data_IF_098857722464
#
_entry.id   IF_098857722464
#
_cell.length_a   1.000
_cell.length_b   1.000
_cell.length_c   1.000
_cell.angle_alpha   90.00
_cell.angle_beta   90.00
_cell.angle_gamma   90.00
#
_symmetry.space_group_name_H-M   'P 1'
#
loop_
_entity.id
_entity.type
_entity.pdbx_description
1 polymer ?
#
# COMPACT_ATOMS: atom_id res chain seq x y z
N UNK A 1 39.29 13.82 -24.54
CA UNK A 1 38.19 14.38 -23.86
C UNK A 1 37.17 13.83 -25.15
N UNK A 2 36.82 14.83 -25.94
CA UNK A 2 35.70 15.09 -26.54
C UNK A 2 35.32 13.52 -27.68
N UNK A 3 36.34 13.40 -27.79
CA UNK A 3 35.69 11.59 -28.61
C UNK A 3 35.42 10.64 -27.43
N UNK A 4 35.60 10.75 -26.31
CA UNK A 4 35.40 9.39 -25.28
C UNK A 4 33.99 9.84 -25.55
N UNK A 5 33.45 10.81 -25.08
CA UNK A 5 32.19 11.70 -24.49
C UNK A 5 31.30 11.37 -25.64
N UNK A 6 31.53 11.50 -27.10
CA UNK A 6 31.00 10.95 -28.30
C UNK A 6 30.71 9.68 -28.11
N UNK A 7 31.46 8.56 -28.34
CA UNK A 7 31.27 7.31 -27.97
C UNK A 7 30.76 7.20 -27.17
N UNK A 8 30.75 8.01 -25.98
CA UNK A 8 29.84 7.27 -24.62
C UNK A 8 27.82 7.53 -24.86
N UNK A 9 28.10 8.92 -25.99
CA UNK A 9 26.66 9.20 -26.18
C UNK A 9 25.95 7.91 -27.37
N UNK A 10 26.92 7.82 -28.01
CA UNK A 10 27.10 6.62 -29.10
C UNK A 10 26.68 5.25 -28.48
N UNK A 11 27.06 5.33 -26.92
CA UNK A 11 26.62 3.59 -27.03
C UNK A 11 25.72 3.76 -25.81
N UNK A 12 25.12 4.80 -25.41
CA UNK A 12 23.51 4.84 -24.53
C UNK A 12 22.73 4.77 -25.71
N UNK A 13 22.60 5.81 -26.54
CA UNK A 13 21.79 5.76 -27.85
C UNK A 13 21.17 4.51 -28.57
N UNK A 14 22.52 3.46 -28.86
CA UNK A 14 22.00 2.14 -29.33
C UNK A 14 21.83 1.03 -28.29
N UNK A 15 22.00 1.05 -26.87
CA UNK A 15 21.34 0.73 -26.44
C UNK A 15 19.90 1.14 -26.37
N UNK A 16 19.86 2.22 -25.72
CA UNK A 16 18.23 2.44 -26.15
C UNK A 16 17.12 2.01 -27.16
N UNK A 17 17.75 2.05 -28.33
CA UNK A 17 17.72 1.75 -29.72
C UNK A 17 17.03 -0.01 -29.45
N UNK A 18 18.00 -0.47 -29.13
CA UNK A 18 18.30 -2.14 -28.87
C UNK A 18 16.80 -2.48 -27.92
N UNK A 19 16.81 -1.32 -26.85
CA UNK A 19 15.77 -2.15 -25.25
C UNK A 19 14.18 -1.76 -26.51
N UNK A 20 14.42 -0.47 -27.33
CA UNK A 20 13.10 -0.13 -28.16
C UNK A 20 12.65 -0.73 -28.81
N UNK A 21 13.74 -1.50 -29.89
CA UNK A 21 13.65 -2.63 -30.68
C UNK A 21 12.76 -3.87 -30.08
N UNK A 22 13.61 -4.09 -28.90
CA UNK A 22 12.99 -5.44 -28.27
C UNK A 22 11.28 -5.21 -27.40
N UNK A 23 11.62 -4.03 -27.40
CA UNK A 23 9.92 -3.79 -26.84
C UNK A 23 9.04 -3.83 -27.99
N UNK A 24 9.21 -3.15 -29.06
CA UNK A 24 8.61 -3.27 -30.20
C UNK A 24 7.90 -4.52 -30.74
N UNK A 25 9.24 -5.28 -30.95
CA UNK A 25 9.26 -6.93 -31.60
C UNK A 25 8.15 -7.32 -30.12
N UNK A 26 8.28 -7.27 -28.69
CA UNK A 26 7.34 -7.86 -27.85
C UNK A 26 5.73 -7.50 -28.09
N UNK A 27 5.83 -6.21 -28.22
CA UNK A 27 4.25 -5.79 -28.27
C UNK A 27 3.84 -6.03 -29.33
N UNK A 28 4.35 -5.92 -30.79
CA UNK A 28 4.26 -6.44 -31.41
C UNK A 28 3.73 -7.46 -32.10
N UNK A 29 4.48 -8.24 -31.95
CA UNK A 29 3.86 -10.24 -31.88
C UNK A 29 2.86 -10.51 -30.90
N UNK A 30 2.55 -9.48 -29.80
CA UNK A 30 1.83 -10.22 -29.03
C UNK A 30 0.44 -9.24 -30.11
N UNK A 31 0.39 -7.95 -30.27
CA UNK A 31 -0.81 -7.58 -30.78
C UNK A 31 -0.96 -8.56 -31.62
N UNK A 32 -0.30 -9.13 -33.05
CA UNK A 32 -0.87 -9.59 -34.28
C UNK A 32 -1.22 -11.28 -33.57
N UNK A 33 -0.80 -11.43 -32.92
CA UNK A 33 -1.38 -12.95 -31.85
C UNK A 33 -2.64 -12.99 -31.33
N UNK A 34 -2.76 -11.47 -30.81
CA UNK A 34 -4.25 -11.51 -30.24
C UNK A 34 -5.11 -11.31 -31.28
N UNK A 35 -4.49 -10.61 -32.05
CA UNK A 35 -5.57 -10.10 -33.67
C UNK A 35 -6.04 -11.36 -34.31
N UNK A 36 -5.39 -12.30 -34.55
CA UNK A 36 -5.22 -13.64 -34.91
C UNK A 36 -6.33 -14.58 -34.19
N UNK A 37 -5.96 -14.62 -32.79
CA UNK A 37 -7.20 -15.30 -31.89
C UNK A 37 -8.44 -14.28 -31.90
N UNK A 38 -8.66 -13.39 -32.64
CA UNK A 38 -10.27 -12.29 -32.86
C UNK A 38 -10.01 -11.65 -31.30
N UNK A 39 -9.30 -11.78 -30.40
CA UNK A 39 -9.14 -10.90 -28.95
C UNK A 39 -8.14 -9.80 -29.39
N UNK A 40 -7.84 -9.13 -30.36
CA UNK A 40 -7.65 -7.33 -30.39
C UNK A 40 -7.62 -6.88 -29.80
N UNK A 41 -9.36 -6.24 -29.41
CA UNK A 41 -9.56 -5.51 -28.51
C UNK A 41 -9.45 -5.54 -27.27
N UNK A 42 -9.46 -6.91 -26.53
CA UNK A 42 -8.66 -7.09 -25.33
C UNK A 42 -7.12 -6.67 -25.27
N UNK A 43 -6.50 -6.56 -26.49
CA UNK A 43 -4.84 -6.27 -26.16
C UNK A 43 -5.15 -4.45 -25.89
N UNK A 44 -5.60 -4.06 -27.31
CA UNK A 44 -5.88 -2.60 -27.17
C UNK A 44 -6.20 -1.96 -26.13
N UNK A 45 -7.34 -2.39 -25.47
CA UNK A 45 -7.76 -1.99 -24.13
C UNK A 45 -6.73 -1.60 -23.34
N UNK A 46 -5.95 -3.61 -23.06
CA UNK A 46 -4.93 -3.50 -22.64
C UNK A 46 -3.92 -2.59 -22.30
N UNK A 47 -3.70 -2.25 -23.48
CA UNK A 47 -2.16 -1.25 -24.04
C UNK A 47 -2.96 0.11 -23.30
N UNK A 48 -3.91 0.92 -23.83
CA UNK A 48 -4.65 2.12 -23.65
C UNK A 48 -4.80 1.88 -21.92
N UNK A 49 -5.33 1.34 -21.15
CA UNK A 49 -4.65 0.99 -19.84
C UNK A 49 -3.91 1.20 -19.44
N UNK A 50 -2.69 1.14 -19.76
CA UNK A 50 -1.18 0.93 -19.02
C UNK A 50 -0.87 1.83 -19.60
N UNK A 51 -0.67 2.84 -20.72
CA UNK A 51 -0.60 4.01 -20.91
C UNK A 51 -1.02 5.64 -20.97
N UNK A 52 -2.56 4.95 -20.62
CA UNK A 52 -3.60 6.31 -19.96
C UNK A 52 -3.16 5.93 -18.60
N UNK A 53 -2.94 5.02 -17.46
CA UNK A 53 -2.13 5.08 -16.32
C UNK A 53 -0.90 5.94 -15.93
N UNK A 54 -0.32 4.98 -17.10
CA UNK A 54 1.40 5.60 -17.17
C UNK A 54 1.63 7.73 -17.18
N UNK A 55 0.81 7.89 -17.92
CA UNK A 55 0.43 9.36 -18.71
C UNK A 55 0.00 10.26 -17.05
N UNK A 56 -0.95 9.57 -16.84
CA UNK A 56 -1.81 10.56 -15.59
C UNK A 56 -1.25 10.28 -13.82
N UNK A 57 -0.78 8.92 -13.31
CA UNK A 57 0.58 8.97 -12.65
C UNK A 57 2.11 9.47 -12.86
N UNK A 58 2.61 10.08 -14.27
CA UNK A 58 3.35 10.44 -14.58
C UNK A 58 3.01 11.67 -14.36
N UNK A 59 2.11 12.47 -15.05
CA UNK A 59 1.62 13.88 -15.22
C UNK A 59 1.69 14.34 -13.37
N UNK A 60 0.83 13.62 -12.68
CA UNK A 60 0.54 14.00 -11.02
C UNK A 60 1.74 13.66 -10.62
N UNK A 61 2.65 13.03 -10.70
CA UNK A 61 4.24 12.96 -9.87
C UNK A 61 4.98 14.16 -10.12
N UNK A 62 5.24 14.17 -11.44
CA UNK A 62 6.35 15.50 -11.93
C UNK A 62 5.63 16.61 -11.36
N UNK A 63 4.41 17.23 -11.88
CA UNK A 63 3.47 18.13 -11.17
C UNK A 63 3.52 18.38 -9.86
N UNK A 64 3.59 17.87 -8.90
CA UNK A 64 3.75 17.08 -7.61
C UNK A 64 5.24 17.93 -7.24
N UNK A 65 6.06 16.80 -7.79
CA UNK A 65 7.63 16.80 -7.52
C UNK A 65 7.99 18.27 -7.52
N UNK A 66 7.90 18.27 -8.85
CA UNK A 66 8.57 19.88 -9.94
C UNK A 66 7.64 20.82 -8.28
N UNK A 67 6.51 21.13 -8.58
CA UNK A 67 6.14 22.01 -7.51
C UNK A 67 6.89 22.61 -5.80
N UNK A 68 7.05 21.20 -5.30
CA UNK A 68 7.83 21.37 -4.15
C UNK A 68 9.24 21.61 -4.15
N UNK A 69 9.71 21.25 -5.48
CA UNK A 69 11.37 20.98 -5.84
C UNK A 69 12.02 22.41 -5.88
N UNK A 70 10.70 22.92 -6.82
CA UNK A 70 10.80 24.44 -7.35
C UNK A 70 10.47 25.59 -5.92
N UNK A 71 9.67 25.28 -5.44
CA UNK A 71 9.48 26.25 -4.11
C UNK A 71 10.63 25.35 -3.02
N UNK A 72 11.26 24.44 -2.68
CA UNK A 72 12.78 24.60 -2.13
C UNK A 72 13.58 25.51 -2.67
N UNK A 73 14.06 25.24 -4.00
CA UNK A 73 15.11 25.97 -4.81
C UNK A 73 15.11 27.28 -4.53
N UNK A 74 14.09 28.20 -4.87
CA UNK A 74 13.10 29.19 -4.59
C UNK A 74 13.55 29.98 -3.33
N UNK A 75 12.84 29.28 -2.37
CA UNK A 75 13.40 29.27 -0.68
C UNK A 75 14.74 29.05 -0.04
N UNK A 76 15.82 28.19 -0.96
CA UNK A 76 17.41 27.95 -0.94
C UNK A 76 18.14 29.38 -1.50
N UNK A 77 17.69 30.32 -2.28
CA UNK A 77 18.67 31.23 -2.84
C UNK A 77 18.77 32.13 -1.73
N UNK A 78 18.11 31.99 -0.41
CA UNK A 78 18.73 33.00 0.61
C UNK A 78 19.43 32.49 1.65
N UNK A 79 19.86 31.00 1.40
CA UNK A 79 20.89 30.52 2.16
C UNK A 79 22.17 29.99 1.39
N UNK A 80 22.05 30.28 0.10
CA UNK A 80 22.96 29.96 -1.03
C UNK A 80 24.54 31.04 -0.40
N UNK A 81 24.91 30.64 0.06
CA UNK A 81 26.40 30.82 0.59
C UNK A 81 27.41 29.90 0.41
N UNK A 82 27.86 29.54 -0.69
CA UNK A 82 28.88 28.39 -0.95
C UNK A 82 30.15 29.08 -1.22
N UNK A 83 30.72 30.08 -0.48
CA UNK A 83 31.94 30.81 -0.72
C UNK A 83 32.91 30.26 0.67
N UNK A 84 32.20 29.11 1.28
CA UNK A 84 33.01 28.58 1.79
C UNK A 84 33.02 27.15 2.49
N UNK A 85 32.60 26.27 1.45
CA UNK A 85 32.77 24.95 1.19
C UNK A 85 34.08 24.28 1.48
N UNK A 86 34.21 23.58 2.65
CA UNK A 86 35.64 22.83 2.55
C UNK A 86 35.70 21.80 1.26
N UNK A 87 37.16 21.73 0.84
CA UNK A 87 37.88 20.88 -0.02
C UNK A 87 37.08 19.64 -0.25
N UNK A 88 36.94 18.76 0.98
CA UNK A 88 36.59 17.51 1.35
C UNK A 88 35.07 17.23 1.13
N UNK A 89 34.05 18.75 1.04
CA UNK A 89 32.68 18.47 0.74
C UNK A 89 32.14 17.77 -0.20
N UNK A 90 31.27 16.28 0.09
CA UNK A 90 30.60 15.95 -1.15
C UNK A 90 30.00 16.62 -2.10
N UNK A 91 29.65 17.53 -1.56
CA UNK A 91 28.54 18.45 -2.53
C UNK A 91 29.38 18.71 -3.39
N UNK A 92 30.59 19.19 -3.66
CA UNK A 92 31.78 19.64 -4.83
C UNK A 92 31.45 19.02 -5.94
N UNK A 93 31.37 17.52 -5.85
CA UNK A 93 31.09 16.72 -7.27
C UNK A 93 29.94 17.36 -8.17
N UNK A 94 28.45 17.93 -7.51
CA UNK A 94 27.29 17.92 -7.75
C UNK A 94 27.12 19.69 -8.01
N UNK A 95 27.92 20.63 -7.29
CA UNK A 95 27.54 21.71 -7.79
C UNK A 95 27.77 22.61 -8.90
N UNK A 96 28.50 22.09 -9.78
CA UNK A 96 29.15 22.74 -10.76
C UNK A 96 27.37 22.08 -12.04
N UNK A 97 27.31 21.08 -11.95
CA UNK A 97 25.60 20.68 -12.28
C UNK A 97 24.63 21.51 -11.93
N UNK A 98 24.78 22.36 -10.22
CA UNK A 98 23.85 22.49 -9.54
C UNK A 98 23.86 24.07 -9.64
N UNK A 99 24.07 25.09 -10.64
CA UNK A 99 23.92 26.34 -11.32
C UNK A 99 23.36 26.84 -12.44
N UNK A 100 22.93 28.27 -11.89
CA UNK A 100 22.19 28.83 -13.13
C UNK A 100 21.06 27.71 -13.97
N UNK A 101 20.94 28.36 -15.46
CA UNK A 101 20.21 27.52 -16.07
C UNK A 101 20.48 25.69 -15.84
N UNK A 102 21.44 25.16 -15.40
CA UNK A 102 21.57 24.01 -15.27
C UNK A 102 20.64 23.21 -14.12
N UNK A 103 20.36 24.02 -13.44
CA UNK A 103 19.87 23.57 -12.06
C UNK A 103 18.03 22.82 -12.24
N UNK A 104 17.66 23.61 -13.27
CA UNK A 104 16.15 23.38 -14.24
C UNK A 104 16.20 22.07 -14.64
N UNK A 105 17.61 21.52 -15.67
CA UNK A 105 17.41 20.66 -16.36
C UNK A 105 18.34 19.40 -15.25
N UNK A 106 18.75 19.70 -14.27
CA UNK A 106 18.95 18.78 -13.22
C UNK A 106 18.01 18.14 -12.87
N UNK A 107 16.96 18.99 -12.04
CA UNK A 107 15.82 18.66 -11.66
C UNK A 107 14.42 18.65 -12.74
N UNK A 108 14.98 18.60 -14.19
CA UNK A 108 13.76 17.71 -14.86
C UNK A 108 14.58 16.32 -15.02
N UNK A 109 15.80 16.16 -15.24
CA UNK A 109 16.16 15.33 -15.75
C UNK A 109 15.94 13.75 -13.80
N UNK A 110 15.85 14.34 -13.01
CA UNK A 110 15.48 13.40 -11.57
C UNK A 110 14.69 13.31 -11.46
N UNK A 111 13.39 14.27 -11.58
CA UNK A 111 11.93 13.97 -11.55
C UNK A 111 11.14 13.26 -12.49
N UNK A 112 12.03 13.88 -13.69
CA UNK A 112 11.34 12.66 -14.77
C UNK A 112 11.77 11.16 -14.89
N UNK A 113 13.16 11.09 -14.06
CA UNK A 113 13.53 9.73 -13.78
C UNK A 113 12.44 9.24 -13.19
N UNK A 114 12.45 9.70 -11.54
CA UNK A 114 11.84 8.87 -10.59
C UNK A 114 9.90 9.40 -11.04
N UNK A 115 10.14 10.35 -12.04
CA UNK A 115 8.33 10.54 -12.33
C UNK A 115 8.13 8.94 -13.15
N UNK A 116 9.17 8.68 -14.10
CA UNK A 116 9.18 7.37 -14.96
C UNK A 116 8.59 6.03 -14.16
N UNK A 117 9.92 5.76 -13.10
CA UNK A 117 9.92 4.94 -12.04
C UNK A 117 8.33 4.67 -11.71
N UNK A 118 8.12 6.00 -11.16
CA UNK A 118 6.13 5.96 -10.56
C UNK A 118 5.35 5.62 -11.52
N UNK A 119 5.44 5.91 -13.14
CA UNK A 119 3.90 5.67 -13.85
C UNK A 119 4.55 4.32 -14.02
N UNK A 120 6.03 4.13 -14.12
CA UNK A 120 5.54 2.13 -14.85
C UNK A 120 5.43 1.51 -13.77
N UNK A 121 5.19 1.83 -11.76
CA UNK A 121 4.80 0.94 -11.00
C UNK A 121 3.12 1.04 -11.48
N UNK A 122 2.55 2.56 -11.58
CA UNK A 122 1.46 2.49 -11.63
C UNK A 122 0.91 1.76 -13.21
N UNK A 123 1.35 1.82 -13.94
CA UNK A 123 0.61 1.27 -15.31
C UNK A 123 0.49 -0.21 -15.07
N UNK A 124 1.82 -0.87 -14.37
CA UNK A 124 1.74 -2.32 -13.70
C UNK A 124 0.43 -2.56 -13.47
N UNK A 125 -0.69 -1.65 -12.60
CA UNK A 125 -1.64 -2.03 -11.88
C UNK A 125 -2.80 -1.48 -13.33
N UNK A 126 -2.54 -1.30 -13.98
CA UNK A 126 -4.16 -1.06 -15.77
C UNK A 126 -4.98 -1.98 -14.96
N UNK A 127 -5.07 -3.52 -14.86
CA UNK A 127 -5.92 -4.18 -14.65
C UNK A 127 -7.17 -4.28 -13.71
N UNK A 128 -6.35 -3.92 -12.22
CA UNK A 128 -6.64 -3.48 -11.28
C UNK A 128 -7.70 -1.81 -11.24
N UNK A 129 -7.21 -1.45 -12.34
CA UNK A 129 -7.87 -0.11 -12.86
C UNK A 129 -9.18 -0.32 -13.41
N UNK A 130 -8.87 -1.16 -14.72
CA UNK A 130 -10.02 -1.26 -15.01
C UNK A 130 -11.45 -2.03 -14.45
N UNK A 131 -10.72 -2.73 -13.41
CA UNK A 131 -12.09 -3.37 -12.71
C UNK A 131 -12.82 -2.22 -12.00
N UNK A 132 -12.00 -0.74 -11.37
CA UNK A 132 -12.63 0.03 -10.22
C UNK A 132 -13.43 0.89 -11.04
N UNK A 133 -13.39 0.76 -12.65
CA UNK A 133 -14.04 1.92 -13.33
C UNK A 133 -14.85 0.78 -14.04
N UNK A 134 -14.87 -0.65 -13.92
CA UNK A 134 -16.02 -1.77 -14.54
C UNK A 134 -16.08 -2.59 -13.30
N UNK A 135 -16.84 -2.09 -11.95
CA UNK A 135 -17.30 -2.78 -11.17
C UNK A 135 -18.43 -3.55 -11.32
N UNK A 136 -18.05 -5.17 -10.83
CA UNK A 136 -19.62 -5.95 -10.76
C UNK A 136 -20.17 -6.19 -9.19
N UNK A 137 -21.18 -6.04 -9.16
CA UNK A 137 -22.27 -6.58 -7.97
C UNK A 137 -22.37 -7.47 -7.96
N UNK A 138 -21.65 -8.19 -6.40
CA UNK A 138 -22.23 -9.71 -6.45
C UNK A 138 -23.31 -9.56 -5.59
N UNK A 139 -24.14 -8.34 -4.68
CA UNK A 139 -25.56 -8.67 -4.45
C UNK A 139 -25.47 -8.89 -2.90
N UNK A 140 -24.06 -9.17 -2.62
CA UNK A 140 -23.95 -9.99 -1.09
C UNK A 140 -23.67 -8.92 -0.37
N UNK A 141 -24.15 -7.94 0.52
CA UNK A 141 -23.90 -7.19 1.51
C UNK A 141 -23.27 -7.79 2.86
N UNK A 142 -21.80 -7.04 3.06
CA UNK A 142 -21.13 -8.02 4.52
C UNK A 142 -22.00 -7.25 5.78
N UNK A 143 -21.93 -7.79 6.46
CA UNK A 143 -22.53 -6.98 8.30
C UNK A 143 -22.20 -6.25 8.73
N UNK A 144 -21.01 -5.88 8.64
CA UNK A 144 -20.11 -4.84 9.30
C UNK A 144 -20.26 -3.43 9.45
N UNK A 145 -20.13 -3.30 7.49
CA UNK A 145 -20.24 -2.17 7.06
C UNK A 145 -21.18 -1.77 6.12
N UNK A 146 -21.81 -2.82 5.73
CA UNK A 146 -22.84 -3.10 4.42
C UNK A 146 -22.58 -3.16 3.15
N UNK A 147 -21.02 -3.30 2.63
CA UNK A 147 -20.81 -3.05 1.61
C UNK A 147 -20.79 -4.05 0.71
N UNK A 148 -20.93 -4.08 -0.41
CA UNK A 148 -20.82 -5.38 -1.27
C UNK A 148 -19.75 -5.85 -1.18
N UNK A 149 -19.53 -7.12 -1.53
CA UNK A 149 -18.32 -8.34 -1.80
C UNK A 149 -17.43 -7.58 -2.73
N UNK A 150 -18.40 -7.17 -3.86
CA UNK A 150 -17.46 -6.28 -4.87
C UNK A 150 -16.38 -4.46 -4.58
N UNK A 151 -16.77 -3.92 -3.67
CA UNK A 151 -16.10 -3.28 -2.86
C UNK A 151 -14.85 -3.92 -3.02
N UNK A 152 -14.66 -5.08 -2.13
CA UNK A 152 -13.61 -5.66 -1.62
C UNK A 152 -12.49 -5.81 -2.50
N UNK A 153 -13.52 -6.70 -3.56
CA UNK A 153 -12.42 -7.19 -4.48
C UNK A 153 -11.90 -6.08 -5.56
N UNK A 154 -12.56 -5.32 -6.00
CA UNK A 154 -12.44 -4.14 -7.17
C UNK A 154 -12.13 -2.88 -7.12
N UNK A 155 -12.82 -2.55 -5.56
CA UNK A 155 -12.26 -1.03 -5.38
C UNK A 155 -11.21 -0.80 -4.24
N UNK A 156 -11.57 -1.37 -3.29
CA UNK A 156 -10.46 -1.56 -1.96
C UNK A 156 -8.71 -1.80 -2.78
N UNK A 157 -8.87 -2.61 -3.25
CA UNK A 157 -7.16 -2.48 -3.81
C UNK A 157 -6.89 -1.31 -4.73
N UNK A 158 -7.49 -0.54 -5.30
CA UNK A 158 -7.45 0.96 -5.81
C UNK A 158 -6.88 1.60 -4.94
N UNK A 159 -7.71 1.72 -3.80
CA UNK A 159 -8.00 2.67 -3.36
C UNK A 159 -6.37 2.58 -2.35
N UNK A 160 -6.03 1.41 -1.92
CA UNK A 160 -4.70 1.06 -1.26
C UNK A 160 -3.53 1.31 -1.98
N UNK A 161 -3.58 0.78 -3.36
CA UNK A 161 -2.63 1.34 -4.31
C UNK A 161 -2.77 2.38 -4.03
N UNK A 162 -3.16 3.51 -4.70
CA UNK A 162 -3.48 4.55 -4.41
C UNK A 162 -2.67 5.58 -3.63
N UNK A 163 -3.39 4.77 -1.91
CA UNK A 163 -2.78 5.37 -1.17
C UNK A 163 -1.04 5.13 -0.61
N UNK A 164 -0.71 4.28 -1.05
CA UNK A 164 0.89 3.98 -0.93
C UNK A 164 1.70 4.88 -1.58
N UNK A 165 1.05 5.00 -3.01
CA UNK A 165 1.68 5.64 -4.12
C UNK A 165 1.90 6.52 -3.84
N UNK A 166 0.58 7.46 -2.94
CA UNK A 166 0.44 8.85 -2.75
C UNK A 166 1.74 8.88 -1.69
N UNK A 167 1.38 7.91 -0.51
CA UNK A 167 2.46 8.22 0.38
C UNK A 167 4.05 8.38 0.00
N UNK A 168 4.33 7.41 -1.32
CA UNK A 168 5.44 7.13 -1.61
C UNK A 168 5.94 8.25 -2.22
N UNK A 169 5.34 9.04 -2.98
CA UNK A 169 5.75 10.13 -3.70
C UNK A 169 5.62 11.71 -2.54
N UNK A 170 5.03 11.31 -1.96
CA UNK A 170 5.22 12.73 -0.60
C UNK A 170 6.43 12.22 0.08
N UNK A 171 7.07 11.09 0.48
CA UNK A 171 8.25 10.99 0.85
C UNK A 171 9.62 10.87 -0.25
N UNK A 172 9.40 10.51 -1.25
CA UNK A 172 9.94 10.66 -2.48
C UNK A 172 10.18 12.30 -2.81
N UNK A 173 9.17 12.89 -3.09
CA UNK A 173 9.75 14.49 -2.81
C UNK A 173 10.51 15.06 -1.91
N UNK A 174 9.67 14.89 -0.44
CA UNK A 174 10.47 15.00 0.47
C UNK A 174 11.82 14.82 0.79
N UNK A 175 12.57 13.72 0.11
CA UNK A 175 13.90 13.31 -0.05
C UNK A 175 14.70 14.25 -1.16
N UNK A 176 13.51 14.44 -2.08
CA UNK A 176 14.18 15.38 -3.68
C UNK A 176 14.53 17.03 -2.36
N UNK A 177 13.64 17.51 -2.27
CA UNK A 177 13.27 18.99 -1.30
C UNK A 177 14.76 18.98 -0.16
N UNK A 178 14.95 18.00 0.49
CA UNK A 178 15.84 17.80 1.56
C UNK A 178 17.40 17.61 0.50
N UNK A 179 17.40 17.41 -0.34
CA UNK A 179 18.44 17.19 -1.17
C UNK A 179 18.62 18.66 -1.54
N UNK A 180 17.40 19.14 -2.36
CA UNK A 180 17.71 21.01 -2.63
C UNK A 180 18.42 21.49 -1.45
N UNK A 181 17.49 21.61 -0.55
CA UNK A 181 18.35 22.01 0.48
C UNK A 181 19.06 21.99 1.15
N UNK A 182 19.98 20.64 1.06
CA UNK A 182 21.10 20.50 1.39
C UNK A 182 22.29 20.88 0.55
N UNK A 183 21.98 21.47 -0.71
CA UNK A 183 23.00 21.61 -2.02
C UNK A 183 22.52 23.15 -1.43
N UNK A 184 21.40 23.85 -1.22
CA UNK A 184 21.90 25.42 -0.86
C UNK A 184 22.05 25.25 0.35
N UNK A 185 22.78 24.55 1.15
CA UNK A 185 23.22 24.83 2.68
C UNK A 185 22.22 25.35 3.89
N UNK A 186 20.81 25.08 3.57
CA UNK A 186 19.98 25.58 4.37
C UNK A 186 19.86 25.09 5.92
N UNK A 187 20.61 24.19 5.81
CA UNK A 187 21.02 23.26 7.30
C UNK A 187 22.08 22.88 7.65
N UNK A 188 22.66 23.15 8.80
CA UNK A 188 24.19 22.60 8.49
C UNK A 188 24.66 22.61 10.46
N UNK A 189 25.39 22.74 10.46
CA UNK A 189 26.56 22.48 11.82
C UNK A 189 27.23 24.38 11.70
N UNK A 190 26.80 24.76 12.62
CA UNK A 190 27.86 26.27 12.87
C UNK A 190 28.16 26.09 14.14
N UNK A 191 29.61 26.28 14.34
CA UNK A 191 30.14 25.62 15.62
C UNK A 191 29.38 24.34 16.38
N UNK A 192 28.91 24.63 17.41
CA UNK A 192 28.34 23.66 18.58
C UNK A 192 26.82 23.41 18.26
N UNK A 193 26.24 24.65 17.14
CA UNK A 193 24.93 24.07 17.16
C UNK A 193 24.14 23.93 15.98
N UNK A 194 23.41 23.42 15.86
CA UNK A 194 22.80 22.77 14.31
C UNK A 194 21.78 23.89 14.07
N UNK A 195 21.92 24.75 12.87
CA UNK A 195 20.99 25.97 12.53
C UNK A 195 20.51 25.13 11.36
N UNK A 196 19.20 25.41 10.98
CA UNK A 196 17.72 25.13 9.98
C UNK A 196 17.32 26.55 9.71
N UNK A 197 17.04 27.12 8.32
CA UNK A 197 16.32 28.00 8.04
C UNK A 197 14.62 28.19 8.66
N UNK A 198 14.54 29.41 8.91
CA UNK A 198 13.23 28.88 9.43
C UNK A 198 11.73 28.61 8.02
N UNK A 199 12.04 29.18 6.37
CA UNK A 199 11.60 28.44 5.61
C UNK A 199 11.74 27.52 5.13
N UNK A 200 12.65 26.71 5.12
CA UNK A 200 12.87 25.31 5.21
C UNK A 200 11.88 24.47 6.51
N UNK A 201 12.18 25.27 7.75
CA UNK A 201 11.01 24.04 8.61
C UNK A 201 9.93 24.33 7.98
N UNK A 202 9.16 25.62 7.80
CA UNK A 202 7.86 25.58 7.32
C UNK A 202 7.38 24.69 6.18
N UNK A 203 8.31 24.54 4.77
CA UNK A 203 8.26 23.36 4.20
C UNK A 203 8.28 22.05 4.17
N UNK A 204 8.90 21.93 5.20
CA UNK A 204 9.05 20.67 5.79
C UNK A 204 7.69 19.97 6.80
N UNK A 205 7.54 21.06 7.51
CA UNK A 205 5.88 21.14 8.29
C UNK A 205 5.12 21.37 7.35
N UNK A 206 5.00 21.80 6.20
CA UNK A 206 3.90 21.30 5.74
C UNK A 206 4.24 20.14 4.10
N UNK A 207 5.31 19.69 4.08
CA UNK A 207 5.36 18.47 3.90
C UNK A 207 4.75 17.37 4.81
N UNK A 208 4.76 17.52 5.99
CA UNK A 208 4.30 16.68 7.06
C UNK A 208 2.91 16.93 6.61
N UNK A 209 2.59 17.51 6.67
CA UNK A 209 1.00 17.69 6.11
C UNK A 209 0.30 17.01 5.20
N UNK A 210 1.33 16.96 4.02
CA UNK A 210 0.66 15.99 2.70
C UNK A 210 0.75 14.65 3.51
N UNK A 211 2.03 14.41 4.12
CA UNK A 211 2.54 13.08 4.85
C UNK A 211 1.01 12.50 5.45
N UNK A 212 0.81 13.03 6.60
CA UNK A 212 -0.01 13.16 6.83
C UNK A 212 -1.79 12.59 6.91
N UNK A 213 -1.96 13.03 5.37
CA UNK A 213 -3.36 13.44 4.54
C UNK A 213 -2.95 11.91 4.39
N UNK A 214 -1.70 11.15 3.64
CA UNK A 214 -1.83 9.79 3.18
C UNK A 214 -2.12 8.92 4.79
N UNK A 215 -1.61 9.29 5.85
CA UNK A 215 -1.66 8.34 7.22
C UNK A 215 -3.16 8.31 7.35
N UNK A 216 -3.73 9.60 7.14
CA UNK A 216 -5.50 9.58 7.49
C UNK A 216 -5.62 8.27 6.21
N UNK A 217 -5.55 8.54 5.05
CA UNK A 217 -6.01 7.41 4.23
C UNK A 217 -5.50 6.03 4.10
N UNK A 218 -4.48 5.71 4.88
CA UNK A 218 -4.10 4.33 5.34
C UNK A 218 -4.79 4.16 6.16
N UNK A 219 -5.15 4.75 7.44
CA UNK A 219 -5.94 4.35 8.55
C UNK A 219 -7.43 3.54 7.89
N UNK A 220 -7.74 4.74 6.95
CA UNK A 220 -9.19 4.69 5.87
C UNK A 220 -9.12 2.86 5.71
N UNK A 221 -8.10 2.92 4.85
CA UNK A 221 -7.75 1.20 4.02
C UNK A 221 -8.16 0.55 5.01
N UNK A 222 -7.28 0.50 6.37
CA UNK A 222 -7.14 -0.14 7.41
C UNK A 222 -8.61 -0.73 8.20
N UNK A 223 -9.27 -0.08 8.08
CA UNK A 223 -10.72 0.30 9.01
C UNK A 223 -11.35 -1.20 7.75
N UNK A 224 -11.43 -0.63 6.65
CA UNK A 224 -11.59 -1.75 5.62
C UNK A 224 -11.19 -2.90 5.56
N UNK A 225 -9.73 -2.92 5.51
CA UNK A 225 -9.04 -4.27 6.05
C UNK A 225 -9.67 -5.46 7.06
N UNK A 226 -10.41 -4.80 8.43
CA UNK A 226 -10.87 -5.09 9.34
C UNK A 226 -11.67 -7.20 8.61
N UNK A 227 -11.95 -6.46 7.76
CA UNK A 227 -12.27 -8.08 6.94
C UNK A 227 -11.44 -8.63 7.01
N UNK A 228 -10.61 -8.60 6.60
CA UNK A 228 -9.34 -9.91 6.01
C UNK A 228 -8.60 -9.95 7.46
N UNK A 229 -8.85 -9.24 8.39
CA UNK A 229 -8.46 -9.57 9.83
C UNK A 229 -8.33 -11.23 10.37
N UNK A 230 -6.78 -11.75 10.92
CA UNK A 230 -7.15 -13.30 11.16
C UNK A 230 -6.36 -13.16 12.55
N UNK A 231 -7.29 -11.68 13.49
CA UNK A 231 -7.12 -11.82 15.07
C UNK A 231 -7.97 -12.78 15.58
N UNK A 232 -9.07 -13.05 15.18
CA UNK A 232 -10.47 -13.73 16.04
C UNK A 232 -10.19 -15.47 15.80
N UNK A 233 -10.94 -15.94 16.04
CA UNK A 233 -10.89 -17.55 16.32
C UNK A 233 -11.54 -17.86 14.86
N UNK A 234 -11.80 -16.85 13.99
CA UNK A 234 -12.05 -17.40 12.51
C UNK A 234 -11.21 -15.94 11.86
N UNK A 235 -11.40 -16.34 10.30
CA UNK A 235 -11.35 -14.68 9.14
C UNK A 235 -12.01 -13.92 9.50
N UNK A 236 -11.89 -12.27 9.88
CA UNK A 236 -12.96 -11.64 9.40
C UNK A 236 -12.71 -10.94 10.97
N UNK A 237 -13.72 -9.87 11.08
CA UNK A 237 -13.91 -9.02 12.44
C UNK A 237 -14.50 -9.66 13.46
N UNK A 238 -13.60 -9.66 14.64
CA UNK A 238 -13.69 -10.29 15.79
C UNK A 238 -15.04 -9.08 16.81
N UNK A 239 -14.72 -9.40 18.24
CA UNK A 239 -16.09 -8.63 18.46
C UNK A 239 -15.29 -7.38 19.05
N UNK A 240 -14.00 -7.49 19.26
CA UNK A 240 -12.87 -6.61 19.79
C UNK A 240 -12.85 -5.58 18.34
N UNK A 241 -12.43 -6.20 17.24
CA UNK A 241 -12.51 -5.35 16.09
C UNK A 241 -13.54 -4.85 15.77
N UNK A 242 -15.15 -5.07 15.94
CA UNK A 242 -16.01 -4.12 15.78
C UNK A 242 -16.36 -2.55 16.83
N UNK A 243 -15.93 -3.48 18.21
CA UNK A 243 -16.14 -2.75 19.01
C UNK A 243 -15.16 -1.79 20.16
N UNK A 244 -14.10 -2.20 19.18
CA UNK A 244 -13.01 -1.25 19.59
C UNK A 244 -11.87 -0.80 18.57
N UNK A 245 -11.35 -1.72 17.93
CA UNK A 245 -10.68 -1.37 16.59
C UNK A 245 -11.30 -0.43 15.71
N UNK A 246 -12.51 -0.52 15.36
CA UNK A 246 -13.58 0.11 14.34
C UNK A 246 -13.66 1.75 15.08
N UNK A 247 -14.12 1.52 15.90
CA UNK A 247 -14.05 3.40 16.52
C UNK A 247 -12.59 4.14 17.20
N UNK A 248 -11.79 3.15 17.14
CA UNK A 248 -10.32 3.97 17.83
C UNK A 248 -10.16 4.43 15.80
N UNK A 249 -9.86 3.49 15.00
CA UNK A 249 -9.93 3.74 13.71
C UNK A 249 -10.30 5.20 13.08
N UNK A 250 -11.57 5.07 13.50
CA UNK A 250 -12.69 6.35 12.71
C UNK A 250 -11.58 7.55 13.97
N UNK A 251 -11.41 7.63 14.92
CA UNK A 251 -11.01 8.66 15.80
C UNK A 251 -9.49 8.82 14.89
N UNK A 252 -8.87 7.88 14.76
CA UNK A 252 -7.57 8.64 14.67
C UNK A 252 -7.16 9.20 13.05
N UNK A 253 -8.37 8.46 11.82
CA UNK A 253 -8.66 9.46 10.93
C UNK A 253 -9.09 10.68 11.01
N UNK A 254 -9.89 11.23 11.26
CA UNK A 254 -10.52 12.79 11.38
C UNK A 254 -9.47 13.24 12.50
N UNK A 255 -8.15 12.56 13.49
CA UNK A 255 -7.59 13.42 14.39
C UNK A 255 -6.29 13.63 13.43
N UNK A 256 -5.99 12.46 12.80
CA UNK A 256 -5.03 12.72 11.96
C UNK A 256 -5.18 14.01 10.90
N UNK A 257 -6.44 13.69 10.26
CA UNK A 257 -6.56 15.20 9.17
C UNK A 257 -6.79 16.50 9.77
N UNK A 258 -7.05 16.44 11.24
CA UNK A 258 -7.09 17.74 11.76
C UNK A 258 -5.23 18.10 11.96
N UNK A 259 -4.62 17.14 12.63
CA UNK A 259 -3.22 17.42 12.76
C UNK A 259 -2.50 17.91 11.53
N UNK A 260 -3.04 17.20 9.90
CA UNK A 260 -2.43 17.66 8.88
C UNK A 260 -3.09 18.90 8.58
N UNK A 261 -4.15 19.21 8.51
CA UNK A 261 -4.67 20.58 8.43
C UNK A 261 -3.79 21.98 9.25
N UNK A 262 -3.19 21.94 10.32
CA UNK A 262 -2.38 21.84 11.79
C UNK A 262 -1.20 22.63 10.81
N UNK A 263 -0.84 21.25 10.33
CA UNK A 263 0.81 21.04 9.75
C UNK A 263 1.34 22.26 8.54
N UNK A 264 -0.38 22.38 7.76
CA UNK A 264 -0.24 22.93 6.55
C UNK A 264 -0.49 24.24 7.18
N UNK A 265 -1.16 24.42 8.03
CA UNK A 265 -1.45 26.49 8.73
C UNK A 265 -0.20 27.24 9.37
N UNK A 266 0.24 25.84 9.75
CA UNK A 266 1.65 26.63 10.52
C UNK A 266 2.46 27.68 10.75
N UNK A 267 2.74 27.74 9.13
CA UNK A 267 3.53 29.37 8.48
C UNK A 267 2.56 30.48 8.95
N UNK A 268 1.03 30.44 9.24
CA UNK A 268 0.42 31.27 9.44
C UNK A 268 0.63 31.25 11.17
N UNK A 269 0.41 30.51 11.71
CA UNK A 269 0.37 30.92 13.53
C UNK A 269 1.76 30.90 14.52
N UNK A 270 2.84 30.04 13.66
CA UNK A 270 3.72 30.48 14.18
C UNK A 270 4.04 29.22 15.42
N UNK A 271 3.67 29.19 16.36
CA UNK A 271 2.92 28.22 17.33
C UNK A 271 3.60 27.10 17.66
N UNK A 272 5.17 27.23 17.72
CA UNK A 272 5.60 25.74 18.22
C UNK A 272 5.33 24.91 18.90
N UNK A 273 4.81 25.63 20.51
CA UNK A 273 4.31 24.37 21.79
C UNK A 273 2.43 24.00 21.51
N UNK A 274 2.25 25.10 20.69
CA UNK A 274 0.78 24.68 19.85
C UNK A 274 0.92 23.05 18.94
N UNK A 275 1.83 23.41 17.92
CA UNK A 275 1.67 22.28 17.09
C UNK A 275 2.33 21.39 17.80
N UNK A 276 3.33 20.83 18.91
CA UNK A 276 4.09 19.88 19.61
C UNK A 276 2.81 19.28 19.98
N UNK A 277 2.21 19.93 21.04
CA UNK A 277 1.14 19.64 22.02
C UNK A 277 -0.15 18.66 20.96
N UNK A 278 0.04 19.28 19.30
CA UNK A 278 -1.20 18.39 18.40
C UNK A 278 -0.07 17.07 18.32
N UNK A 279 0.62 17.01 17.79
CA UNK A 279 1.33 15.88 17.45
C UNK A 279 1.57 14.92 18.59
N UNK A 280 2.11 15.11 19.76
CA UNK A 280 2.01 14.81 21.23
C UNK A 280 0.71 13.81 21.35
N UNK A 281 -0.48 14.97 21.38
CA UNK A 281 -1.85 14.25 21.34
C UNK A 281 -1.90 13.54 20.33
N UNK A 282 -1.91 13.47 19.19
CA UNK A 282 -2.09 12.51 17.97
C UNK A 282 -1.20 11.01 18.55
N UNK A 283 0.14 10.98 18.68
CA UNK A 283 0.90 10.25 18.85
C UNK A 283 0.41 9.01 20.13
N UNK A 284 -0.29 10.32 21.38
CA UNK A 284 -1.03 9.40 22.43
C UNK A 284 -2.30 8.45 21.81
N UNK A 285 -2.80 9.02 21.29
CA UNK A 285 -4.29 8.50 20.57
C UNK A 285 -3.72 7.67 19.89
N UNK A 286 -2.73 7.58 19.00
CA UNK A 286 -2.60 6.23 18.52
C UNK A 286 -2.12 5.27 19.00
N UNK A 287 -1.01 5.27 19.93
CA UNK A 287 -0.49 4.26 20.80
C UNK A 287 -1.81 3.69 22.13
N UNK A 288 -2.13 4.74 22.87
CA UNK A 288 -3.62 4.59 23.39
C UNK A 288 -4.19 4.01 23.21
N UNK A 289 -5.34 4.50 21.73
CA UNK A 289 -6.50 4.40 21.68
C UNK A 289 -6.71 3.02 20.23
N UNK A 290 -5.69 2.80 19.56
CA UNK A 290 -5.49 1.94 18.56
C UNK A 290 -4.60 0.76 18.42
N UNK A 291 -3.91 0.68 19.34
CA UNK A 291 -2.81 -0.54 19.73
C UNK A 291 -3.61 -1.01 21.46
N UNK A 292 -3.07 0.01 22.22
CA UNK A 292 -3.18 -0.43 23.89
C UNK A 292 -4.76 -0.65 23.62
N UNK A 293 -5.99 -0.18 23.35
CA UNK A 293 -7.19 -0.37 24.33
C UNK A 293 -7.86 -1.31 23.42
N UNK A 294 -7.97 -1.83 22.21
CA UNK A 294 -8.04 -2.84 21.53
C UNK A 294 -7.84 -4.07 22.14
N UNK A 295 -6.99 -4.04 22.50
CA UNK A 295 -5.49 -5.01 22.79
C UNK A 295 -6.45 -5.46 24.43
N UNK A 296 -6.65 -4.54 25.11
CA UNK A 296 -7.32 -4.79 26.93
C UNK A 296 -9.03 -4.69 26.54
N UNK A 297 -9.78 -4.44 25.49
CA UNK A 297 -11.02 -4.74 25.39
C UNK A 297 -10.89 -6.91 25.03
N UNK A 298 -9.90 -6.80 24.55
CA UNK A 298 -10.09 -8.39 23.98
C UNK A 298 -9.67 -9.29 25.22
N UNK A 299 -8.61 -8.80 26.08
CA UNK A 299 -7.88 -9.67 27.54
C UNK A 299 -8.79 -9.30 28.27
N UNK A 300 -10.08 -8.47 28.65
CA UNK A 300 -10.38 -8.02 29.95
C UNK A 300 -12.08 -8.08 29.70
N UNK A 301 -12.72 -8.66 28.63
CA UNK A 301 -14.05 -8.30 27.77
C UNK A 301 -14.21 -9.73 26.87
N UNK A 302 -13.39 -9.80 26.09
CA UNK A 302 -13.33 -11.36 25.00
C UNK A 302 -13.43 -12.27 25.71
N UNK A 303 -12.03 -12.95 25.93
CA UNK A 303 -11.76 -13.77 26.57
C UNK A 303 -12.00 -14.23 27.75
N UNK A 304 -12.99 -13.40 28.73
CA UNK A 304 -13.11 -14.28 29.96
C UNK A 304 -14.88 -15.06 29.68
N UNK A 305 -15.15 -14.56 28.01
CA UNK A 305 -16.81 -15.20 28.00
C UNK A 305 -16.58 -15.19 26.43
N UNK A 306 -15.57 -15.76 25.66
CA UNK A 306 -15.58 -15.47 24.55
C UNK A 306 -16.70 -16.01 23.68
N UNK A 307 -16.78 -17.49 23.57
CA UNK A 307 -17.92 -18.04 23.19
C UNK A 307 -19.02 -16.88 23.03
N UNK A 308 -19.77 -16.80 23.85
CA UNK A 308 -20.78 -15.73 23.96
C UNK A 308 -20.37 -14.17 22.51
N UNK A 309 -19.42 -13.79 23.13
CA UNK A 309 -18.89 -12.55 22.30
C UNK A 309 -18.31 -12.97 21.43
N UNK A 310 -17.84 -13.95 20.56
CA UNK A 310 -17.73 -13.77 19.47
C UNK A 310 -18.76 -14.80 18.11
N UNK A 311 -19.57 -15.99 18.94
CA UNK A 311 -20.95 -16.21 18.32
C UNK A 311 -21.26 -15.58 16.75
N UNK A 312 -21.92 -14.31 17.03
CA UNK A 312 -22.54 -13.75 15.82
C UNK A 312 -21.58 -13.60 15.02
N UNK A 313 -19.98 -13.32 15.27
CA UNK A 313 -18.55 -12.91 13.98
C UNK A 313 -18.49 -14.29 13.41
N UNK A 314 -18.57 -15.36 14.00
CA UNK A 314 -18.47 -17.01 13.43
C UNK A 314 -19.24 -17.36 12.54
N UNK A 315 -20.20 -16.89 13.15
CA UNK A 315 -22.02 -17.02 12.56
C UNK A 315 -22.05 -16.30 10.97
N UNK A 316 -21.13 -15.03 10.97
CA UNK A 316 -21.34 -14.22 9.59
C UNK A 316 -20.21 -15.31 9.01
N UNK A 317 -19.05 -15.14 9.44
CA UNK A 317 -17.81 -16.06 8.29
C UNK A 317 -18.66 -17.50 8.33
N UNK A 318 -19.27 -18.36 8.70
CA UNK A 318 -20.16 -19.42 8.21
C UNK A 318 -20.54 -19.18 7.08
N UNK A 319 -21.70 -17.98 7.33
CA UNK A 319 -22.77 -17.40 6.22
C UNK A 319 -21.79 -17.71 5.01
N UNK A 320 -21.37 -16.82 5.22
CA UNK A 320 -20.68 -16.15 3.80
C UNK A 320 -19.57 -16.67 3.16
N UNK A 321 -18.50 -17.98 4.13
CA UNK A 321 -18.25 -19.12 3.06
C UNK A 321 -19.07 -19.72 2.58
N UNK A 322 -19.70 -20.35 3.54
CA UNK A 322 -20.84 -21.20 2.58
C UNK A 322 -21.46 -20.46 1.50
N UNK A 323 -22.07 -19.04 1.38
CA UNK A 323 -22.26 -18.42 0.33
C UNK A 323 -21.10 -18.57 -0.57
N UNK A 324 -20.01 -18.02 -0.61
CA UNK A 324 -19.03 -18.20 -1.33
C UNK A 324 -18.82 -19.61 -2.11
N UNK A 325 -18.39 -20.50 -1.16
CA UNK A 325 -18.19 -21.70 -1.41
C UNK A 325 -19.21 -22.50 -2.37
N UNK A 326 -20.57 -22.12 -2.79
CA UNK A 326 -22.04 -22.64 -2.78
C UNK A 326 -22.10 -23.87 -1.88
N UNK A 327 -21.59 -24.20 -0.62
CA UNK A 327 -22.39 -25.23 0.17
C UNK A 327 -23.19 -25.17 0.24
N UNK A 328 -24.33 -23.76 0.09
CA UNK A 328 -25.54 -23.78 0.17
C UNK A 328 -26.65 -24.59 -0.20
N UNK A 329 -25.69 -25.20 -1.61
CA UNK A 329 -26.62 -26.04 -3.03
C UNK A 329 -26.05 -27.61 -2.95
N UNK A 330 -25.77 -28.04 -1.78
CA UNK A 330 -25.04 -29.27 -1.66
C UNK A 330 -26.16 -30.55 -1.40
N UNK A 331 -26.18 -31.53 -2.15
CA UNK A 331 -27.39 -32.32 -1.65
C UNK A 331 -26.51 -33.27 -0.52
N UNK A 332 -27.09 -33.11 0.93
CA UNK A 332 -26.81 -33.57 1.42
C UNK A 332 -27.43 -35.51 1.81
N UNK A 333 -26.25 -36.23 1.51
CA UNK A 333 -27.19 -37.66 1.07
C UNK A 333 -26.52 -38.62 2.53
N UNK A 334 -27.72 -38.92 3.61
CA UNK A 334 -27.24 -39.65 4.49
C UNK A 334 -26.41 -41.35 3.81
N UNK A 335 -25.26 -41.81 4.12
CA UNK A 335 -24.83 -42.73 3.95
C UNK A 335 -25.09 -43.40 5.28
N UNK A 336 -26.37 -44.32 5.62
CA UNK A 336 -26.50 -44.58 6.76
C UNK A 336 -25.49 -46.26 7.04
N UNK A 337 -24.91 -46.05 7.98
CA UNK A 337 -24.12 -47.26 8.34
C UNK A 337 -24.56 -48.51 8.77
N UNK A 338 -25.22 -49.53 7.98
CA UNK A 338 -26.03 -50.50 8.36
C UNK A 338 -24.76 -51.63 9.04
N UNK A 339 -24.65 -51.83 9.69
CA UNK A 339 -23.70 -53.21 10.52
C UNK A 339 -24.30 -54.34 9.23
N UNK A 340 -25.13 -54.59 8.56
CA UNK A 340 -25.38 -55.82 7.80
C UNK A 340 -24.41 -56.33 6.81
N UNK A 341 -23.13 -56.85 7.16
CA UNK A 341 -22.20 -57.32 6.23
C UNK A 341 -22.15 -58.62 6.28
N UNK A 342 -22.51 -59.18 5.20
CA UNK A 342 -22.34 -60.64 4.81
C UNK A 342 -21.17 -61.08 4.28
N UNK A 343 -21.23 -62.36 4.63
CA UNK A 343 -19.97 -62.90 3.96
C UNK A 343 -19.85 -62.75 2.87
N UNK A 344 -20.54 -62.66 1.38
CA UNK A 344 -20.85 -62.38 0.66
C UNK A 344 -20.08 -61.30 -0.17
N UNK A 345 -20.21 -59.93 0.86
CA UNK A 345 -19.60 -58.71 0.89
C UNK A 345 -18.34 -58.36 1.16
N UNK A 346 -17.81 -59.30 2.29
CA UNK A 346 -16.44 -59.46 2.20
C UNK A 346 -15.41 -60.30 1.16
N UNK A 347 -16.39 -61.32 0.63
CA UNK A 347 -15.50 -61.72 -0.77
C UNK A 347 -15.76 -60.76 -1.68
N UNK A 348 -16.83 -59.84 -2.30
CA UNK A 348 -16.75 -58.74 -3.32
C UNK A 348 -15.47 -57.99 -2.48
N UNK A 349 -15.43 -57.36 -1.66
CA UNK A 349 -14.39 -55.91 -1.24
C UNK A 349 -13.37 -56.77 -0.96
N UNK A 350 -12.88 -57.79 -1.45
CA UNK A 350 -11.57 -58.20 -0.51
C UNK A 350 -10.04 -57.29 -0.75
N UNK A 351 -10.55 -56.13 -1.55
CA UNK A 351 -9.08 -55.30 -1.51
C UNK A 351 -9.21 -54.42 -0.35
N UNK A 352 -10.56 -54.35 -0.22
CA UNK A 352 -10.87 -53.12 0.96
C UNK A 352 -10.35 -53.81 2.46
N UNK A 353 -10.58 -55.35 2.41
CA UNK A 353 -10.32 -56.00 3.81
C UNK A 353 -9.52 -55.93 4.07
N UNK A 354 -8.53 -56.45 3.04
CA UNK A 354 -6.56 -56.59 3.33
C UNK A 354 -5.86 -55.22 3.44
N UNK A 355 -6.57 -54.49 3.09
CA UNK A 355 -5.89 -52.72 3.27
C UNK A 355 -6.68 -52.12 5.21
N UNK A 356 -7.39 -52.78 5.57
CA UNK A 356 -7.99 -52.32 6.66
C UNK A 356 -6.98 -51.95 7.75
N UNK A 357 -6.72 -50.59 7.91
CA UNK A 357 -5.87 -50.06 8.75
C UNK A 357 -6.38 -50.81 10.37
N UNK A 358 -5.85 -51.63 10.80
CA UNK A 358 -6.30 -52.25 12.26
C UNK A 358 -5.72 -50.53 13.23
N UNK A 359 -4.96 -49.92 12.87
CA UNK A 359 -4.05 -48.62 13.98
C UNK A 359 -3.85 -47.70 13.06
N UNK A 360 -5.12 -46.96 13.09
CA UNK A 360 -5.28 -45.53 12.45
C UNK A 360 -4.58 -44.53 13.35
N UNK A 361 -3.64 -43.79 13.39
CA UNK A 361 -2.59 -42.54 14.05
C UNK A 361 -3.95 -41.70 14.52
N UNK A 362 -5.08 -41.56 14.29
CA UNK A 362 -6.16 -40.34 14.39
C UNK A 362 -6.52 -40.87 15.68
N UNK A 363 -7.44 -42.06 15.62
CA UNK A 363 -8.37 -42.38 16.92
C UNK A 363 -6.92 -42.82 18.21
N UNK A 364 -6.05 -43.34 17.87
CA UNK A 364 -4.72 -43.74 18.66
C UNK A 364 -4.20 -42.34 19.58
N UNK A 365 -4.11 -41.56 19.02
CA UNK A 365 -3.85 -40.13 19.58
C UNK A 365 -4.90 -39.84 20.37
N UNK A 366 -6.26 -39.52 19.84
CA UNK A 366 -7.65 -39.34 20.85
C UNK A 366 -7.79 -40.35 21.95
N UNK A 367 -7.18 -41.43 22.34
CA UNK A 367 -7.80 -42.31 23.00
C UNK A 367 -6.50 -42.42 24.24
N UNK A 368 -5.45 -42.46 23.66
CA UNK A 368 -4.32 -41.73 24.55
C UNK A 368 -4.36 -40.35 24.93
N UNK A 369 -4.88 -39.30 24.63
CA UNK A 369 -4.83 -37.85 25.44
C UNK A 369 -6.31 -38.30 26.20
N UNK A 370 -6.89 -39.02 26.32
CA UNK A 370 -8.00 -39.32 27.06
C UNK A 370 -8.12 -40.69 28.26
N UNK A 371 -7.11 -41.24 28.36
CA UNK A 371 -6.86 -42.12 29.21
C UNK A 371 -5.21 -41.34 29.99
N UNK A 372 -4.76 -40.95 29.50
CA UNK A 372 -3.94 -39.75 30.17
C UNK A 372 -3.65 -38.64 29.77
#
# INVERSE_FOLDING_TARGET
>A
MKKLKGWIVLAVVVVIALYLFSLFVNYYGDWLWFNNMGYGSVFDTMILAQVVSFVLFFGIFVLFAAAQVNLAYKQGVHTRNNRFLREDDPRALILPLYQGKRVFWFWMVVVGFFGIVMASSASGHWNQFLQFIHPTAFGVNEPIFGKDAGFYIFQLPVYQFLTGWYLFMVVLAAAMVLFSYYLDNAFGMQGNSFYVSARVKDHMIQLGGFFGVGISALFLMKLYNLLYSSNGVAYGPSYMDVHAQIPAYRVIIVLTLLVSLLLFLYPVYRKKKFLLYSIATWALVWIGFVWIYPSLVEQYVVKPNELKKETPYILNNIKLTREAFGLNKVEMKPFPVTQNITYKDIQENRQTINNIRLWDRRPLIQTYKQLQ
#
